data_IF_382163793271
#
_entry.id   IF_382163793271
#
_cell.length_a   1.000
_cell.length_b   1.000
_cell.length_c   1.000
_cell.angle_alpha   90.00
_cell.angle_beta   90.00
_cell.angle_gamma   90.00
#
_symmetry.space_group_name_H-M   'P 1'
#
loop_
_entity.id
_entity.type
_entity.pdbx_description
1 polymer ?
#
# COMPACT_ATOMS: atom_id res chain seq x y z
N UNK A 1 16.37 4.44 59.64
CA UNK A 1 16.99 6.12 59.35
C UNK A 1 16.12 5.92 57.83
N UNK A 2 15.05 7.06 57.77
CA UNK A 2 14.21 8.34 58.37
C UNK A 2 13.00 7.75 58.49
N UNK A 3 12.19 7.83 59.62
CA UNK A 3 11.72 9.03 60.17
C UNK A 3 10.32 9.58 59.79
N UNK A 4 9.44 9.30 60.41
CA UNK A 4 7.64 9.30 60.33
C UNK A 4 7.22 10.79 59.60
N UNK A 5 6.13 10.33 58.90
CA UNK A 5 4.80 11.52 58.80
C UNK A 5 3.79 11.38 59.37
N UNK A 6 3.94 12.32 61.21
CA UNK A 6 2.48 12.46 61.20
C UNK A 6 2.16 13.48 61.02
N UNK A 7 1.60 14.21 59.77
CA UNK A 7 0.56 15.33 60.05
C UNK A 7 -0.83 15.60 60.06
N UNK A 8 -1.11 16.21 61.05
CA UNK A 8 -2.97 16.27 60.99
C UNK A 8 -2.71 17.28 60.50
N UNK A 9 -4.24 17.79 59.52
CA UNK A 9 -4.99 18.24 59.04
C UNK A 9 -5.19 18.77 57.73
N UNK A 10 -6.38 18.51 57.67
CA UNK A 10 -7.97 18.88 56.59
C UNK A 10 -6.81 19.07 54.87
N UNK A 11 -6.63 17.61 54.53
CA UNK A 11 -6.07 18.11 52.97
C UNK A 11 -7.54 17.95 52.27
N UNK A 12 -8.64 18.63 52.51
CA UNK A 12 -9.50 18.64 51.27
C UNK A 12 -9.13 18.35 50.19
N UNK A 13 -9.60 17.43 49.02
CA UNK A 13 -8.89 17.52 48.06
C UNK A 13 -9.02 18.95 47.25
N UNK A 14 -7.86 19.07 46.73
CA UNK A 14 -7.83 20.89 45.84
C UNK A 14 -8.39 20.55 44.49
N UNK A 15 -9.28 21.07 44.54
CA UNK A 15 -10.64 20.91 43.67
C UNK A 15 -9.92 22.07 42.68
N UNK A 16 -9.95 21.53 41.32
CA UNK A 16 -9.99 22.81 40.16
C UNK A 16 -11.17 23.45 40.23
N UNK A 17 -10.09 24.68 40.96
CA UNK A 17 -11.72 26.41 41.02
C UNK A 17 -12.15 26.72 39.70
N UNK A 18 -13.20 25.89 39.56
CA UNK A 18 -13.91 26.08 38.88
C UNK A 18 -14.54 28.06 39.63
N UNK A 19 -14.92 28.56 38.97
CA UNK A 19 -14.66 30.05 38.65
C UNK A 19 -16.21 29.97 39.82
N UNK A 20 -15.85 30.26 41.04
CA UNK A 20 -17.15 30.22 41.90
C UNK A 20 -17.38 31.50 42.41
N UNK A 21 -18.17 32.37 41.78
CA UNK A 21 -18.37 33.84 42.01
C UNK A 21 -19.03 33.73 43.35
N UNK A 22 -18.36 34.88 44.31
CA UNK A 22 -19.24 34.55 45.43
C UNK A 22 -20.56 35.87 45.23
N UNK A 23 -21.17 35.14 46.15
CA UNK A 23 -22.84 35.52 45.68
C UNK A 23 -22.88 37.14 46.29
N UNK A 24 -21.70 37.87 47.27
CA UNK A 24 -21.64 39.03 47.25
C UNK A 24 -21.45 39.94 45.81
N UNK A 25 -20.43 39.46 45.26
CA UNK A 25 -20.42 40.22 44.18
C UNK A 25 -21.57 40.24 42.95
N UNK A 26 -22.11 39.27 42.76
CA UNK A 26 -23.53 39.22 42.13
C UNK A 26 -24.60 40.02 42.81
N UNK A 27 -24.68 40.05 43.78
CA UNK A 27 -25.65 41.08 44.59
C UNK A 27 -25.09 42.44 44.27
N UNK A 28 -23.62 42.68 44.44
CA UNK A 28 -23.57 44.12 44.59
C UNK A 28 -23.33 44.67 43.17
N UNK A 29 -23.30 43.89 41.76
CA UNK A 29 -23.85 44.33 40.61
C UNK A 29 -25.06 43.83 39.78
N UNK A 30 -25.45 43.42 40.47
CA UNK A 30 -27.02 43.81 40.70
C UNK A 30 -27.62 44.90 41.07
N UNK A 31 -27.37 45.77 42.09
CA UNK A 31 -27.39 46.82 42.46
C UNK A 31 -27.30 47.94 41.78
N UNK A 32 -25.79 47.53 41.40
CA UNK A 32 -24.96 48.76 40.72
C UNK A 32 -25.82 48.53 39.10
N UNK A 33 -26.38 47.84 38.40
CA UNK A 33 -27.11 47.77 37.32
C UNK A 33 -28.48 47.90 37.44
N UNK A 34 -28.94 48.17 38.75
CA UNK A 34 -30.61 48.71 38.93
C UNK A 34 -30.35 50.22 39.24
N UNK A 35 -28.94 50.74 39.56
CA UNK A 35 -29.36 51.87 39.92
C UNK A 35 -28.77 52.70 38.64
N UNK A 36 -27.46 52.31 37.86
CA UNK A 36 -27.16 52.40 36.11
C UNK A 36 -28.56 52.38 35.87
N UNK A 37 -28.86 51.99 35.72
CA UNK A 37 -30.62 51.02 34.96
C UNK A 37 -31.73 52.44 35.29
N UNK A 38 -32.00 52.67 36.70
CA UNK A 38 -32.51 53.73 37.04
C UNK A 38 -32.24 55.81 36.41
N UNK A 39 -30.84 55.57 36.85
CA UNK A 39 -30.05 56.88 36.65
C UNK A 39 -30.16 57.21 34.80
N UNK A 40 -30.25 56.48 33.97
CA UNK A 40 -30.45 56.56 32.74
C UNK A 40 -32.09 56.69 32.29
N UNK A 41 -32.56 55.84 33.06
CA UNK A 41 -34.17 56.26 32.64
C UNK A 41 -34.61 57.55 33.25
N UNK A 42 -33.94 58.23 33.83
CA UNK A 42 -34.07 59.32 35.11
C UNK A 42 -34.24 60.42 33.82
N UNK A 43 -33.32 60.62 33.14
CA UNK A 43 -32.05 61.23 31.92
C UNK A 43 -33.45 61.04 30.62
N UNK A 44 -33.56 59.99 30.38
CA UNK A 44 -34.14 59.76 29.32
C UNK A 44 -35.50 59.78 29.36
N UNK A 45 -36.27 59.95 30.82
CA UNK A 45 -37.99 60.42 31.06
C UNK A 45 -37.81 62.14 31.18
N UNK A 46 -37.21 62.90 30.86
CA UNK A 46 -37.17 64.28 31.32
C UNK A 46 -37.92 64.54 29.49
N UNK A 47 -37.61 64.21 28.87
CA UNK A 47 -37.36 64.11 26.90
C UNK A 47 -38.87 63.54 26.93
N UNK A 48 -39.82 63.15 27.51
CA UNK A 48 -40.86 62.08 27.13
C UNK A 48 -41.96 62.65 27.81
N UNK A 49 -43.51 62.30 26.70
CA UNK A 49 -44.48 62.58 27.07
C UNK A 49 -44.70 61.66 28.50
N UNK A 50 -46.30 62.17 29.13
CA UNK A 50 -46.27 61.87 30.76
C UNK A 50 -47.28 60.71 30.74
N UNK A 51 -47.60 59.57 29.49
CA UNK A 51 -47.93 58.63 29.17
C UNK A 51 -47.06 57.63 28.86
N UNK A 52 -45.94 57.96 28.31
CA UNK A 52 -44.37 57.37 27.73
C UNK A 52 -44.06 57.22 29.12
N UNK A 53 -43.91 57.87 30.02
CA UNK A 53 -43.16 57.86 31.14
C UNK A 53 -43.75 57.15 31.98
N UNK A 54 -44.79 56.85 31.90
CA UNK A 54 -45.81 55.92 32.89
C UNK A 54 -45.50 54.57 32.87
N UNK A 55 -45.48 53.85 31.22
CA UNK A 55 -45.29 52.69 30.77
C UNK A 55 -44.04 52.64 30.82
N UNK A 56 -43.04 53.22 30.59
CA UNK A 56 -41.67 53.03 31.18
C UNK A 56 -40.74 52.81 32.11
N UNK A 57 -41.84 53.53 33.24
CA UNK A 57 -41.75 53.21 34.98
C UNK A 57 -42.26 51.75 35.41
N UNK A 58 -42.98 51.39 34.72
CA UNK A 58 -43.91 50.20 35.04
C UNK A 58 -43.45 48.88 34.66
N UNK A 59 -42.57 49.19 33.37
CA UNK A 59 -41.61 48.27 32.38
C UNK A 59 -40.38 48.28 33.23
N UNK A 60 -39.59 49.55 33.87
CA UNK A 60 -38.43 49.28 34.49
C UNK A 60 -38.93 48.25 36.27
N UNK A 61 -39.85 48.76 37.14
CA UNK A 61 -40.37 48.28 38.23
C UNK A 61 -40.59 46.69 37.78
N UNK A 62 -41.20 46.59 36.65
CA UNK A 62 -41.50 44.55 36.53
C UNK A 62 -40.18 43.56 36.79
N UNK A 63 -39.23 44.58 35.36
CA UNK A 63 -37.60 44.26 35.29
C UNK A 63 -36.98 44.06 36.62
N UNK A 64 -36.60 45.12 37.60
CA UNK A 64 -36.40 45.35 38.62
C UNK A 64 -36.44 44.16 39.78
N UNK A 65 -37.86 44.21 39.92
CA UNK A 65 -38.65 42.98 40.25
C UNK A 65 -37.86 41.48 39.99
N UNK A 66 -38.32 41.12 38.68
CA UNK A 66 -37.91 39.91 37.74
C UNK A 66 -36.65 39.27 38.54
N UNK A 67 -35.43 40.72 37.65
CA UNK A 67 -34.27 40.40 38.49
C UNK A 67 -33.84 40.03 40.10
N UNK A 68 -34.48 40.81 41.39
CA UNK A 68 -34.15 40.36 42.46
C UNK A 68 -35.15 39.18 43.07
N UNK A 69 -36.50 38.70 42.69
CA UNK A 69 -36.54 37.55 42.62
C UNK A 69 -35.74 36.06 41.94
N UNK A 70 -34.99 36.31 40.84
CA UNK A 70 -34.16 35.52 40.83
C UNK A 70 -32.73 35.50 40.95
N UNK A 71 -32.64 36.32 41.94
CA UNK A 71 -31.62 36.51 43.18
C UNK A 71 -31.89 36.13 44.04
N UNK A 72 -33.27 36.07 44.66
CA UNK A 72 -33.68 35.67 45.70
C UNK A 72 -34.08 34.11 45.55
N UNK A 73 -33.85 33.38 44.31
CA UNK A 73 -34.28 31.96 44.31
C UNK A 73 -32.76 31.58 44.34
N UNK A 74 -31.43 32.10 43.49
CA UNK A 74 -30.36 31.74 43.91
C UNK A 74 -29.93 32.07 45.55
N UNK A 75 -29.88 32.97 46.07
CA UNK A 75 -29.83 33.23 47.61
C UNK A 75 -30.57 31.91 48.78
N UNK A 76 -31.58 31.50 48.43
CA UNK A 76 -32.27 30.32 48.88
C UNK A 76 -31.62 28.98 48.54
N UNK A 77 -31.08 28.58 47.01
CA UNK A 77 -30.28 27.54 46.43
C UNK A 77 -29.04 27.57 47.35
N UNK A 78 -28.11 28.79 47.63
CA UNK A 78 -26.98 28.67 48.07
C UNK A 78 -27.01 28.58 49.61
N UNK A 79 -27.99 28.42 50.17
CA UNK A 79 -28.15 28.31 51.81
C UNK A 79 -28.05 26.87 51.99
N UNK A 80 -28.41 25.87 50.29
CA UNK A 80 -28.34 24.98 50.30
C UNK A 80 -27.19 24.15 49.68
N UNK A 81 -25.94 24.79 48.89
CA UNK A 81 -24.76 24.79 48.24
C UNK A 81 -23.88 24.15 49.16
N UNK A 82 -23.60 24.00 50.91
CA UNK A 82 -22.68 23.37 51.33
C UNK A 82 -22.79 22.17 50.92
N UNK A 83 -24.09 21.62 51.11
CA UNK A 83 -23.84 19.91 50.90
C UNK A 83 -23.68 19.78 49.44
N UNK A 84 -23.97 20.21 48.74
CA UNK A 84 -23.82 20.26 46.97
C UNK A 84 -22.08 20.30 46.87
N UNK A 85 -21.59 21.15 47.69
CA UNK A 85 -20.00 21.61 47.51
C UNK A 85 -19.31 19.87 47.96
N UNK A 86 -19.76 19.36 49.19
CA UNK A 86 -19.47 18.79 49.44
C UNK A 86 -19.33 16.87 48.83
N UNK A 87 -20.56 17.29 47.90
CA UNK A 87 -21.12 15.69 46.66
C UNK A 87 -20.02 16.19 45.58
N UNK A 88 -19.98 17.84 45.27
CA UNK A 88 -19.04 18.16 44.40
C UNK A 88 -17.68 17.96 44.06
N UNK A 89 -17.03 18.07 45.65
CA UNK A 89 -15.34 17.46 46.09
C UNK A 89 -15.47 15.95 45.82
N UNK A 90 -16.70 15.19 46.55
CA UNK A 90 -16.34 14.03 46.51
C UNK A 90 -16.32 13.31 44.54
N UNK A 91 -17.07 13.81 43.89
CA UNK A 91 -17.68 13.79 42.61
C UNK A 91 -16.17 13.35 41.95
N UNK A 92 -15.35 15.07 41.75
CA UNK A 92 -14.11 15.30 41.42
C UNK A 92 -13.23 14.15 42.11
N UNK A 93 -12.97 13.54 43.49
CA UNK A 93 -12.19 12.65 43.83
C UNK A 93 -12.02 11.25 42.90
N UNK A 94 -13.73 10.93 42.81
CA UNK A 94 -13.69 9.48 42.33
C UNK A 94 -13.64 9.77 40.74
N UNK A 95 -13.69 10.87 40.27
CA UNK A 95 -13.46 10.92 38.87
C UNK A 95 -12.22 11.09 38.81
N UNK A 96 -11.05 11.32 39.71
CA UNK A 96 -9.47 11.53 39.66
C UNK A 96 -9.17 10.36 39.42
N UNK A 97 -9.96 9.47 40.61
CA UNK A 97 -9.27 7.97 40.71
C UNK A 97 -9.27 7.04 40.08
N UNK A 98 -10.88 7.05 38.98
CA UNK A 98 -11.38 6.55 37.95
C UNK A 98 -10.38 7.02 36.62
N UNK A 99 -9.99 8.45 36.92
CA UNK A 99 -8.87 8.49 35.38
C UNK A 99 -7.39 7.92 35.72
N UNK A 100 -6.84 8.01 37.10
CA UNK A 100 -5.45 7.50 36.79
C UNK A 100 -5.87 5.40 36.73
N UNK A 101 -6.42 4.96 37.23
CA UNK A 101 -6.80 3.58 36.93
C UNK A 101 -7.15 3.58 35.51
N UNK A 102 -7.79 4.13 34.41
CA UNK A 102 -7.90 4.02 33.22
C UNK A 102 -5.97 4.27 32.61
N UNK A 103 -5.40 5.53 32.87
CA UNK A 103 -4.74 6.08 32.37
C UNK A 103 -3.27 4.86 32.76
N UNK A 104 -3.63 4.17 34.26
CA UNK A 104 -2.28 2.84 34.89
C UNK A 104 -2.81 1.61 33.74
N UNK A 105 -3.72 1.39 33.33
CA UNK A 105 -4.48 0.21 32.56
C UNK A 105 -3.94 0.60 31.09
N UNK A 106 -3.72 1.89 30.41
CA UNK A 106 -3.54 2.06 29.05
C UNK A 106 -1.83 1.90 29.09
N UNK A 107 -1.12 2.29 29.84
CA UNK A 107 -0.16 2.15 30.26
C UNK A 107 0.78 0.58 30.51
N UNK A 108 -0.17 0.43 31.27
CA UNK A 108 0.49 -1.20 31.69
C UNK A 108 0.28 -2.26 29.90
N UNK A 109 -0.99 -1.60 29.29
CA UNK A 109 -1.46 -2.52 27.99
C UNK A 109 -0.39 -2.26 26.66
N UNK A 110 0.25 -1.11 26.97
CA UNK A 110 1.10 -0.48 26.10
C UNK A 110 2.67 -1.42 26.42
N UNK A 111 3.07 -0.97 27.00
CA UNK A 111 4.14 -1.89 28.22
C UNK A 111 4.19 -3.21 27.44
N UNK A 112 3.18 -4.17 28.04
CA UNK A 112 2.82 -5.56 27.28
C UNK A 112 3.18 -5.52 25.46
N UNK A 113 2.17 -4.64 25.03
CA UNK A 113 2.23 -5.12 23.33
C UNK A 113 3.61 -4.69 22.98
N UNK A 114 3.74 -3.27 22.99
CA UNK A 114 5.12 -2.69 22.62
C UNK A 114 7.00 -2.90 23.04
N UNK A 115 6.94 -3.27 24.33
CA UNK A 115 7.79 -3.09 25.08
C UNK A 115 8.50 -4.10 25.49
N UNK A 116 7.72 -5.48 25.71
CA UNK A 116 7.95 -6.93 26.15
C UNK A 116 7.98 -7.29 25.05
N UNK A 117 7.25 -7.60 23.66
CA UNK A 117 7.76 -7.83 22.45
C UNK A 117 9.41 -7.51 22.24
N UNK A 118 9.63 -6.29 22.26
CA UNK A 118 11.28 -5.88 22.03
C UNK A 118 11.64 -6.38 23.08
N UNK A 119 11.77 -7.06 24.13
CA UNK A 119 12.44 -7.44 25.01
C UNK A 119 12.83 -8.77 25.10
N UNK A 120 11.82 -9.84 24.25
CA UNK A 120 11.76 -10.85 23.71
C UNK A 120 12.67 -11.38 22.60
N UNK A 121 13.33 -12.31 23.19
CA UNK A 121 14.53 -12.66 22.06
C UNK A 121 13.55 -13.29 20.70
N UNK A 122 13.21 -13.10 19.35
CA UNK A 122 12.89 -13.77 18.52
C UNK A 122 13.58 -15.66 18.77
N UNK A 123 12.28 -16.47 17.98
CA UNK A 123 13.23 -17.98 18.07
C UNK A 123 13.91 -17.61 16.95
N UNK A 124 15.00 -18.73 17.22
CA UNK A 124 16.27 -18.75 16.35
C UNK A 124 15.67 -20.08 15.62
N UNK A 125 15.54 -20.30 14.36
CA UNK A 125 15.20 -21.27 13.70
C UNK A 125 16.67 -21.93 12.95
N UNK A 126 16.77 -22.97 13.95
CA UNK A 126 18.19 -23.44 13.64
C UNK A 126 18.33 -24.83 12.72
N UNK A 127 17.05 -24.93 11.82
CA UNK A 127 17.56 -25.80 11.01
C UNK A 127 17.44 -24.98 9.83
N UNK A 128 16.98 -24.12 9.66
CA UNK A 128 16.97 -23.12 8.35
C UNK A 128 18.72 -22.61 8.49
N UNK A 129 19.28 -22.41 9.30
CA UNK A 129 20.58 -22.05 9.52
C UNK A 129 21.74 -23.09 9.09
N UNK A 130 20.87 -24.61 9.74
CA UNK A 130 21.76 -25.47 9.00
C UNK A 130 21.69 -25.82 7.89
N UNK A 131 20.27 -25.58 7.03
CA UNK A 131 20.10 -25.63 5.39
C UNK A 131 20.77 -24.95 5.08
N UNK A 132 21.01 -23.28 5.15
CA UNK A 132 22.05 -22.48 4.82
C UNK A 132 23.51 -22.70 4.90
N UNK A 133 24.08 -23.21 5.84
CA UNK A 133 25.16 -23.55 5.80
C UNK A 133 25.46 -25.01 5.45
N UNK A 134 25.01 -25.67 4.55
CA UNK A 134 24.60 -26.95 4.28
C UNK A 134 24.38 -26.93 2.46
N UNK A 135 23.56 -26.38 1.95
CA UNK A 135 22.93 -26.39 0.54
C UNK A 135 23.80 -24.92 0.34
N UNK A 136 23.95 -23.72 0.86
CA UNK A 136 24.37 -22.44 0.35
C UNK A 136 23.50 -21.78 0.28
N UNK A 137 22.21 -22.37 0.50
CA UNK A 137 20.99 -21.54 0.12
C UNK A 137 19.81 -22.06 1.07
N UNK A 138 19.04 -20.62 1.24
CA UNK A 138 18.23 -20.45 1.93
C UNK A 138 16.75 -20.72 1.72
N UNK A 139 16.01 -21.97 2.30
CA UNK A 139 14.70 -22.48 1.28
C UNK A 139 13.55 -21.36 1.82
N UNK A 140 14.11 -20.40 2.58
CA UNK A 140 12.31 -19.51 2.72
C UNK A 140 12.43 -18.01 2.04
N UNK A 141 13.57 -18.05 0.79
CA UNK A 141 13.86 -16.92 -0.25
C UNK A 141 13.14 -17.77 -1.27
N UNK A 142 10.98 -16.66 -1.67
CA UNK A 142 10.79 -16.81 -2.66
C UNK A 142 11.55 -17.13 -4.25
N UNK A 143 11.40 -17.92 -4.64
CA UNK A 143 12.09 -18.04 -5.78
C UNK A 143 12.11 -16.70 -7.33
N UNK A 144 11.04 -16.34 -7.21
CA UNK A 144 10.99 -14.54 -7.45
C UNK A 144 11.90 -14.20 -6.97
N UNK A 145 12.50 -13.94 -6.00
CA UNK A 145 14.02 -13.35 -5.43
C UNK A 145 14.89 -13.61 -6.01
N UNK A 146 15.18 -14.48 -6.63
CA UNK A 146 16.41 -15.65 -6.71
C UNK A 146 16.53 -15.24 -8.44
N UNK A 147 15.05 -14.86 -9.20
CA UNK A 147 15.28 -14.75 -10.36
C UNK A 147 16.25 -13.29 -10.95
N UNK A 148 16.23 -12.27 -10.32
CA UNK A 148 17.13 -11.15 -10.50
C UNK A 148 18.23 -11.56 -10.20
N UNK A 149 18.54 -12.06 -9.43
CA UNK A 149 20.64 -12.90 -9.01
C UNK A 149 20.74 -14.09 -9.69
N UNK A 150 20.00 -14.94 -9.98
CA UNK A 150 20.55 -16.07 -10.84
C UNK A 150 21.26 -15.87 -11.68
N UNK A 151 22.74 -15.66 -11.87
CA UNK A 151 23.46 -15.74 -13.14
C UNK A 151 23.40 -17.14 -13.90
N UNK A 152 23.30 -16.70 -15.18
CA UNK A 152 22.65 -17.88 -15.98
C UNK A 152 24.23 -19.15 -15.88
N UNK A 153 23.69 -20.51 -15.58
CA UNK A 153 24.95 -21.21 -15.28
C UNK A 153 24.79 -21.65 -16.88
N UNK A 154 25.86 -21.71 -17.77
CA UNK A 154 26.01 -22.07 -18.78
C UNK A 154 25.48 -24.16 -18.78
N UNK A 155 24.71 -25.13 -19.42
CA UNK A 155 24.92 -26.47 -19.32
C UNK A 155 26.15 -26.96 -19.38
N UNK A 156 26.56 -27.81 -18.46
CA UNK A 156 27.38 -28.40 -18.12
C UNK A 156 27.85 -29.39 -19.68
N UNK A 157 29.08 -29.56 -20.25
CA UNK A 157 29.56 -30.84 -21.37
C UNK A 157 28.80 -31.65 -21.24
N UNK A 158 28.61 -32.53 -19.87
CA UNK A 158 27.91 -33.46 -20.41
C UNK A 158 26.25 -33.65 -20.22
N UNK A 159 25.58 -32.77 -19.72
CA UNK A 159 24.59 -32.43 -20.05
C UNK A 159 23.99 -32.01 -21.54
N UNK A 160 25.19 -31.60 -22.36
CA UNK A 160 24.90 -31.09 -23.87
C UNK A 160 24.86 -32.34 -24.59
N UNK A 161 26.17 -33.83 -24.28
CA UNK A 161 26.23 -34.77 -24.63
C UNK A 161 25.28 -35.35 -24.45
N UNK A 162 24.35 -35.50 -23.64
CA UNK A 162 23.20 -36.34 -23.58
C UNK A 162 21.76 -35.67 -23.71
N UNK A 163 21.74 -33.97 -24.09
CA UNK A 163 20.62 -33.72 -24.10
C UNK A 163 20.30 -33.50 -26.16
N UNK A 164 21.57 -33.38 -26.61
CA UNK A 164 21.79 -33.14 -28.19
C UNK A 164 21.28 -34.17 -29.21
N UNK A 165 22.08 -35.89 -28.30
CA UNK A 165 21.11 -37.09 -29.31
C UNK A 165 19.81 -36.62 -29.21
N UNK A 166 19.06 -36.64 -28.07
CA UNK A 166 17.84 -36.90 -27.74
C UNK A 166 17.46 -35.69 -28.74
N UNK A 167 17.21 -34.26 -28.33
CA UNK A 167 16.57 -33.34 -29.01
C UNK A 167 17.20 -33.75 -30.70
N UNK A 168 17.98 -34.24 -31.44
CA UNK A 168 18.26 -34.77 -32.80
C UNK A 168 17.13 -36.13 -33.29
N UNK A 169 16.94 -36.34 -32.00
CA UNK A 169 15.72 -38.01 -32.23
C UNK A 169 14.50 -37.31 -32.45
N UNK A 170 14.39 -36.10 -31.62
CA UNK A 170 12.93 -35.85 -31.82
C UNK A 170 12.75 -35.28 -32.77
N UNK A 171 13.91 -34.33 -33.44
CA UNK A 171 13.55 -33.47 -34.59
C UNK A 171 13.45 -34.65 -35.60
N UNK A 172 13.85 -35.65 -35.64
CA UNK A 172 13.91 -36.60 -36.90
C UNK A 172 12.90 -37.21 -37.08
N UNK A 173 12.63 -37.80 -35.97
CA UNK A 173 10.45 -37.93 -35.47
C UNK A 173 9.94 -36.95 -36.03
N UNK A 174 9.62 -35.82 -35.85
CA UNK A 174 8.94 -34.70 -35.79
C UNK A 174 9.37 -34.61 -37.18
N UNK A 175 9.95 -34.29 -37.84
CA UNK A 175 10.27 -34.35 -39.39
C UNK A 175 9.67 -35.47 -40.44
N UNK A 176 9.56 -36.77 -39.97
CA UNK A 176 8.88 -37.59 -40.44
C UNK A 176 7.63 -37.72 -40.90
N UNK A 177 6.79 -36.72 -39.59
CA UNK A 177 5.54 -36.69 -39.50
C UNK A 177 4.86 -35.19 -40.03
N UNK A 178 6.12 -34.19 -40.64
CA UNK A 178 5.78 -33.05 -40.67
C UNK A 178 5.43 -33.01 -42.39
N UNK A 179 4.58 -32.64 -43.11
CA UNK A 179 4.23 -32.53 -44.44
C UNK A 179 5.36 -31.63 -44.90
N UNK A 180 6.25 -32.03 -45.65
CA UNK A 180 7.96 -31.24 -46.09
C UNK A 180 7.30 -31.03 -47.52
N UNK A 181 7.68 -29.37 -47.94
CA UNK A 181 7.18 -29.20 -49.59
C UNK A 181 8.90 -30.25 -50.49
N UNK A 182 8.22 -30.56 -51.65
CA UNK A 182 9.60 -30.64 -52.57
C UNK A 182 10.36 -30.59 -52.71
N UNK A 183 10.29 -29.46 -52.57
CA UNK A 183 11.00 -27.88 -53.00
C UNK A 183 12.44 -27.29 -52.30
N UNK A 184 12.12 -28.69 -50.94
CA UNK A 184 13.65 -28.77 -49.83
C UNK A 184 13.90 -29.69 -50.36
N UNK A 185 15.32 -29.44 -51.03
CA UNK A 185 16.46 -30.14 -51.80
C UNK A 185 17.14 -30.73 -50.77
N UNK A 186 17.46 -30.34 -49.26
CA UNK A 186 18.41 -30.15 -48.62
C UNK A 186 18.11 -30.26 -47.09
N UNK A 187 17.63 -31.46 -46.44
CA UNK A 187 17.73 -31.21 -45.31
C UNK A 187 18.45 -31.87 -44.40
N UNK A 188 19.35 -31.12 -43.22
CA UNK A 188 20.05 -31.88 -42.52
C UNK A 188 20.29 -31.37 -41.10
N UNK A 189 20.00 -32.34 -40.11
CA UNK A 189 19.93 -32.64 -38.84
C UNK A 189 20.97 -32.60 -37.92
N UNK A 190 21.72 -31.37 -37.20
CA UNK A 190 22.62 -31.59 -36.74
C UNK A 190 22.86 -30.68 -35.45
N UNK A 191 23.34 -31.44 -34.24
CA UNK A 191 23.76 -30.57 -33.07
C UNK A 191 22.47 -30.17 -32.45
N UNK A 192 20.65 -30.60 -32.69
CA UNK A 192 19.78 -30.80 -32.41
C UNK A 192 19.07 -29.18 -32.84
N UNK A 193 19.88 -29.09 -34.50
CA UNK A 193 19.03 -28.24 -35.22
C UNK A 193 18.81 -28.68 -36.03
N UNK A 194 17.65 -28.34 -37.17
CA UNK A 194 17.32 -28.86 -38.73
C UNK A 194 17.72 -27.51 -39.33
N UNK A 195 18.51 -27.90 -40.51
CA UNK A 195 18.58 -27.09 -41.75
C UNK A 195 17.94 -27.13 -42.55
N UNK A 196 17.12 -26.45 -42.86
CA UNK A 196 16.26 -26.58 -44.41
C UNK A 196 16.93 -25.63 -45.18
N UNK A 197 17.37 -26.02 -46.23
CA UNK A 197 17.90 -25.26 -47.54
C UNK A 197 17.33 -25.77 -48.76
N UNK A 198 17.08 -24.78 -49.57
CA UNK A 198 16.74 -24.65 -51.04
C UNK A 198 17.90 -24.36 -51.79
N UNK A 199 18.03 -24.95 -52.90
CA UNK A 199 19.68 -24.53 -53.95
C UNK A 199 19.03 -22.80 -54.63
N UNK A 200 20.09 -22.40 -53.99
CA UNK A 200 19.88 -20.66 -54.63
C UNK A 200 19.21 -19.95 -54.11
N UNK A 201 18.37 -20.31 -52.98
CA UNK A 201 17.66 -19.42 -53.13
C UNK A 201 17.40 -18.72 -50.93
N UNK A 202 17.80 -20.05 -50.38
CA UNK A 202 17.43 -19.81 -48.81
C UNK A 202 18.22 -20.51 -48.18
N UNK A 203 18.72 -20.39 -46.94
CA UNK A 203 18.99 -21.41 -45.58
C UNK A 203 18.24 -21.50 -44.57
N UNK A 204 17.05 -21.84 -43.81
CA UNK A 204 16.48 -21.94 -42.17
C UNK A 204 16.78 -22.56 -41.58
N UNK A 205 16.97 -22.21 -40.46
CA UNK A 205 17.57 -23.03 -38.93
C UNK A 205 16.61 -22.96 -38.23
N UNK A 206 15.78 -24.49 -37.75
CA UNK A 206 15.03 -24.35 -37.15
C UNK A 206 15.31 -25.12 -36.03
N UNK A 207 14.46 -25.26 -34.92
CA UNK A 207 14.53 -26.03 -33.83
C UNK A 207 13.20 -25.99 -32.86
N UNK A 208 13.06 -26.67 -31.59
CA UNK A 208 11.95 -27.02 -30.53
C UNK A 208 12.25 -26.19 -29.48
N UNK A 209 11.95 -25.46 -28.68
CA UNK A 209 12.03 -25.30 -27.54
C UNK A 209 11.44 -26.28 -26.29
N UNK A 210 10.62 -27.42 -26.46
CA UNK A 210 10.26 -28.20 -25.56
C UNK A 210 10.09 -29.98 -26.08
N UNK A 211 10.20 -30.73 -25.82
CA UNK A 211 10.02 -32.53 -25.89
C UNK A 211 8.85 -32.69 -26.01
N UNK A 212 7.85 -31.70 -26.71
CA UNK A 212 6.38 -32.05 -27.63
C UNK A 212 6.79 -31.80 -28.59
N UNK A 213 5.86 -33.21 -29.50
CA UNK A 213 5.80 -33.49 -30.91
C UNK A 213 4.99 -32.04 -31.67
N UNK A 214 3.55 -31.34 -31.22
CA UNK A 214 2.96 -30.39 -31.40
C UNK A 214 3.76 -29.30 -30.46
N UNK A 215 4.89 -29.14 -30.66
CA UNK A 215 5.34 -27.42 -30.20
C UNK A 215 5.69 -26.70 -31.09
N UNK A 216 5.90 -25.43 -30.95
CA UNK A 216 5.50 -24.62 -32.07
C UNK A 216 7.28 -24.98 -32.93
N UNK A 217 7.21 -24.73 -33.89
CA UNK A 217 8.78 -24.05 -34.13
C UNK A 217 9.43 -23.30 -34.14
N UNK A 218 10.66 -22.75 -33.23
CA UNK A 218 11.53 -22.02 -32.86
C UNK A 218 12.61 -21.98 -34.30
N UNK A 219 12.68 -20.57 -34.63
CA UNK A 219 13.50 -20.11 -35.80
C UNK A 219 14.95 -19.74 -35.11
N UNK A 220 16.18 -20.01 -35.51
CA UNK A 220 17.45 -19.82 -34.92
C UNK A 220 17.74 -18.45 -35.51
N UNK A 221 17.54 -18.67 -37.18
CA UNK A 221 18.95 -18.12 -37.79
C UNK A 221 17.91 -18.72 -39.24
N UNK A 222 17.65 -17.06 -40.08
CA UNK A 222 16.97 -17.60 -41.76
C UNK A 222 18.38 -16.70 -42.82
N UNK A 223 18.69 -17.49 -43.74
CA UNK A 223 19.87 -16.88 -44.41
C UNK A 223 19.41 -16.62 -46.18
N UNK A 224 19.06 -15.48 -46.52
CA UNK A 224 18.45 -15.44 -47.94
C UNK A 224 19.83 -15.12 -48.68
N UNK A 225 19.68 -16.29 -49.63
CA UNK A 225 21.14 -16.14 -50.99
C UNK A 225 20.06 -15.40 -52.09
N UNK A 226 19.58 -14.44 -52.03
CA UNK A 226 19.28 -13.41 -53.14
C UNK A 226 20.82 -12.74 -54.20
N UNK A 227 20.18 -13.70 -55.14
CA UNK A 227 21.87 -13.62 -56.32
C UNK A 227 21.08 -12.46 -57.42
N UNK A 228 22.11 -11.34 -57.77
CA UNK A 228 22.05 -10.16 -58.20
C UNK A 228 23.25 -10.99 -59.46
N UNK A 229 22.23 -10.48 -60.58
CA UNK A 229 23.54 -11.71 -61.92
C UNK A 229 25.03 -10.69 -62.05
N UNK A 230 25.17 -9.80 -61.34
CA UNK A 230 26.23 -8.41 -61.15
C UNK A 230 27.45 -8.50 -60.17
N UNK A 231 27.09 -9.18 -59.05
CA UNK A 231 27.70 -9.01 -57.81
C UNK A 231 27.61 -10.28 -57.59
N UNK A 232 28.11 -11.27 -57.33
CA UNK A 232 28.68 -12.62 -56.65
C UNK A 232 28.39 -12.23 -55.10
N UNK A 233 29.16 -11.27 -54.83
CA UNK A 233 29.50 -11.60 -52.64
C UNK A 233 28.89 -10.32 -51.94
N UNK A 234 28.08 -9.94 -52.52
CA UNK A 234 27.29 -9.27 -51.65
C UNK A 234 25.97 -9.69 -50.91
N UNK A 235 26.01 -10.03 -49.27
CA UNK A 235 24.98 -10.20 -48.89
C UNK A 235 23.76 -8.64 -49.39
N UNK A 236 22.80 -8.61 -49.85
CA UNK A 236 22.03 -7.65 -50.57
C UNK A 236 21.19 -7.34 -49.19
N UNK A 237 20.70 -8.12 -47.98
CA UNK A 237 19.90 -7.81 -47.04
C UNK A 237 20.77 -7.29 -45.70
N UNK A 238 20.11 -5.89 -44.90
CA UNK A 238 20.80 -5.28 -44.26
C UNK A 238 20.45 -6.35 -42.42
N UNK A 239 21.53 -6.54 -41.71
CA UNK A 239 21.38 -7.31 -40.33
C UNK A 239 19.94 -7.16 -39.80
N UNK A 240 19.38 -5.91 -39.99
CA UNK A 240 18.45 -5.35 -39.44
C UNK A 240 16.85 -6.00 -39.62
N UNK A 241 17.21 -6.14 -41.00
CA UNK A 241 15.80 -6.59 -42.00
C UNK A 241 15.92 -7.86 -41.67
N UNK A 242 16.91 -8.55 -41.42
CA UNK A 242 16.82 -10.12 -41.32
C UNK A 242 16.61 -10.23 -39.59
N UNK A 243 16.80 -9.84 -38.90
CA UNK A 243 16.14 -9.52 -37.75
C UNK A 243 15.05 -9.78 -37.76
N UNK A 244 14.62 -8.34 -38.24
CA UNK A 244 12.59 -8.15 -38.44
C UNK A 244 12.10 -9.24 -39.26
N UNK A 245 12.80 -10.02 -40.08
CA UNK A 245 12.00 -11.02 -40.94
C UNK A 245 12.07 -12.33 -40.12
N UNK A 246 13.10 -12.64 -39.03
CA UNK A 246 13.17 -13.28 -38.42
C UNK A 246 11.89 -13.56 -37.00
N UNK A 247 12.02 -12.38 -36.44
CA UNK A 247 10.87 -11.92 -36.05
C UNK A 247 9.37 -12.30 -36.17
N UNK A 248 8.97 -11.75 -37.41
CA UNK A 248 7.83 -11.97 -37.67
C UNK A 248 7.66 -13.46 -38.55
N UNK A 249 8.81 -14.36 -39.06
CA UNK A 249 8.46 -15.48 -39.17
C UNK A 249 8.36 -16.23 -38.02
N UNK A 250 8.89 -15.92 -36.88
CA UNK A 250 8.77 -16.09 -35.54
C UNK A 250 7.50 -16.56 -34.69
N UNK A 251 6.97 -15.19 -34.85
CA UNK A 251 5.40 -14.85 -34.50
C UNK A 251 4.17 -15.84 -35.51
N UNK A 252 4.22 -15.90 -36.97
CA UNK A 252 3.85 -16.90 -37.73
C UNK A 252 3.92 -18.62 -37.05
N UNK A 253 4.83 -18.96 -37.01
CA UNK A 253 5.60 -20.21 -36.77
C UNK A 253 5.14 -20.64 -35.29
N UNK A 254 4.42 -20.01 -34.58
CA UNK A 254 3.28 -19.96 -33.16
C UNK A 254 1.80 -20.12 -33.75
N UNK A 255 1.27 -19.66 -34.97
CA UNK A 255 -0.05 -19.69 -34.79
C UNK A 255 -0.02 -20.62 -35.58
N UNK A 256 0.51 -20.68 -36.48
CA UNK A 256 0.28 -21.68 -37.79
C UNK A 256 0.43 -23.59 -37.75
N UNK A 257 -0.81 -24.14 -38.46
CA UNK A 257 -1.29 -25.73 -37.49
C UNK A 257 -0.03 -25.98 -38.87
N UNK A 258 0.37 -26.16 -39.97
CA UNK A 258 1.19 -26.42 -41.01
C UNK A 258 2.32 -25.52 -41.13
N UNK A 259 2.76 -24.92 -40.14
CA UNK A 259 4.15 -24.07 -40.17
C UNK A 259 5.26 -24.19 -41.63
N UNK A 260 5.96 -25.50 -41.86
CA UNK A 260 6.88 -25.31 -42.99
C UNK A 260 6.25 -25.19 -44.69
N UNK A 261 5.12 -25.34 -44.54
CA UNK A 261 4.31 -25.10 -45.99
C UNK A 261 4.49 -23.62 -46.57
N UNK A 262 3.87 -23.05 -45.01
CA UNK A 262 3.15 -21.95 -44.66
C UNK A 262 4.65 -20.70 -44.93
N UNK A 263 5.82 -21.38 -43.76
CA UNK A 263 7.42 -20.75 -43.98
C UNK A 263 7.70 -20.89 -45.34
N UNK A 264 7.97 -21.47 -46.46
CA UNK A 264 8.28 -21.48 -47.44
C UNK A 264 6.93 -21.09 -48.70
N UNK A 265 5.95 -20.51 -48.33
CA UNK A 265 5.21 -19.91 -48.99
C UNK A 265 5.67 -18.36 -49.21
N UNK A 266 6.14 -17.81 -47.82
CA UNK A 266 6.25 -16.51 -47.26
C UNK A 266 7.33 -16.09 -47.67
N UNK A 267 8.36 -17.66 -47.79
CA UNK A 267 9.75 -17.03 -47.88
C UNK A 267 10.17 -16.81 -49.39
N UNK A 268 8.96 -17.22 -50.32
CA UNK A 268 9.10 -17.38 -52.17
C UNK A 268 8.21 -15.88 -52.31
N UNK A 269 7.05 -15.81 -51.52
CA UNK A 269 6.87 -14.34 -51.67
C UNK A 269 7.19 -13.06 -51.35
N UNK A 270 8.20 -13.47 -50.72
CA UNK A 270 9.59 -12.08 -50.44
C UNK A 270 10.82 -11.96 -50.90
N UNK A 271 10.70 -13.60 -51.39
CA UNK A 271 11.96 -13.89 -52.50
C UNK A 271 12.36 -13.25 -54.04
N UNK A 272 10.77 -12.97 -54.62
CA UNK A 272 10.51 -12.23 -56.07
C UNK A 272 10.51 -11.20 -56.06
N UNK A 273 10.60 -10.19 -54.85
CA UNK A 273 10.79 -9.07 -55.44
C UNK A 273 12.10 -8.08 -55.58
#
# INVERSE_FOLDING_TARGET
MASGLSTNGSNAPILPMHDKTPLAHLLDAAVQKTYHELYTMTDLLQNKTNLERKKELVKFACRTRQLFIRILAVVKWAATAGKVNACESIQHFLERRAQLIRETSDCLAQLARLKLLDARLPNFPITDAVDALTLGSVNFLPERLSEGTSTYVPASENERHEILPRLQQILTARLAIAELPIQFTNVTIRNGIVTLAVDGEFEVKLGITSDNLFASWHLYKTKLFLRDPEEPEQELVHPLQMQALTNCIQVWLGESENALVELYRYLLLHGEK
#
